data_IF_271995489472
#
_entry.id   IF_271995489472
#
_cell.length_a   1.000
_cell.length_b   1.000
_cell.length_c   1.000
_cell.angle_alpha   90.00
_cell.angle_beta   90.00
_cell.angle_gamma   90.00
#
_symmetry.space_group_name_H-M   'P 1'
#
loop_
_entity.id
_entity.type
_entity.pdbx_description
1 polymer ?
#
# COMPACT_ATOMS: atom_id res chain seq x y z
N UNK A 1 6.89 5.51 -17.67
CA UNK A 1 7.79 4.54 -16.44
C UNK A 1 6.91 3.31 -16.39
N UNK A 2 7.81 2.02 -16.21
CA UNK A 2 7.29 0.47 -16.26
C UNK A 2 8.01 -0.25 -15.30
N UNK A 3 7.21 -0.89 -14.34
CA UNK A 3 7.11 -2.29 -13.51
C UNK A 3 7.97 -3.33 -13.90
N UNK A 4 8.53 -4.37 -13.67
CA UNK A 4 9.29 -5.01 -13.73
C UNK A 4 9.61 -6.34 -13.15
N UNK A 5 9.80 -7.17 -13.08
CA UNK A 5 10.90 -8.12 -11.86
C UNK A 5 12.07 -7.66 -11.84
N UNK A 6 12.91 -7.48 -13.45
CA UNK A 6 14.20 -7.06 -13.38
C UNK A 6 14.56 -5.34 -13.08
N UNK A 7 14.08 -4.23 -12.99
CA UNK A 7 13.95 -3.32 -12.55
C UNK A 7 13.12 -3.18 -11.30
N UNK A 8 12.21 -3.97 -9.82
CA UNK A 8 12.22 -3.35 -9.43
C UNK A 8 12.89 -3.11 -8.06
N UNK A 9 14.45 -4.00 -7.92
CA UNK A 9 14.95 -3.38 -7.16
C UNK A 9 15.54 -2.02 -7.12
N UNK A 10 15.61 -1.28 -8.15
CA UNK A 10 15.68 0.49 -8.61
C UNK A 10 15.18 1.29 -8.66
N UNK A 11 13.80 0.83 -8.10
CA UNK A 11 12.42 1.54 -8.20
C UNK A 11 12.41 2.29 -6.85
N UNK A 12 12.78 3.28 -6.41
CA UNK A 12 13.08 3.98 -5.11
C UNK A 12 11.35 4.08 -4.61
N UNK A 13 10.33 4.18 -5.34
CA UNK A 13 8.78 5.29 -4.90
C UNK A 13 7.86 3.80 -4.59
N UNK A 14 8.70 2.69 -4.71
CA UNK A 14 7.63 1.66 -4.55
C UNK A 14 7.23 1.40 -2.88
N UNK A 15 5.92 1.38 -2.36
CA UNK A 15 5.64 1.39 -1.10
C UNK A 15 6.14 0.24 0.15
N UNK A 16 6.21 0.29 1.14
CA UNK A 16 7.49 -0.42 1.69
C UNK A 16 6.40 -2.01 2.41
N UNK A 17 4.97 -1.95 2.07
CA UNK A 17 4.30 -3.22 1.32
C UNK A 17 4.34 -3.68 0.29
N UNK A 18 5.05 -3.08 -0.55
CA UNK A 18 4.55 -3.72 -2.22
C UNK A 18 5.05 -4.91 -2.16
N UNK A 19 4.08 -6.07 -2.68
CA UNK A 19 4.22 -7.40 -2.69
C UNK A 19 5.65 -7.87 -3.84
N UNK A 20 5.91 -6.92 -5.00
CA UNK A 20 7.06 -7.38 -5.77
C UNK A 20 8.35 -6.41 -5.38
N UNK A 21 8.40 -5.82 -4.00
CA UNK A 21 9.40 -5.21 -3.55
C UNK A 21 9.88 -6.36 -2.29
N UNK A 22 9.05 -6.74 -1.60
CA UNK A 22 9.19 -7.41 -0.87
C UNK A 22 9.99 -8.79 -0.81
N UNK A 23 9.13 -9.85 -2.15
CA UNK A 23 9.71 -11.06 -2.97
C UNK A 23 11.17 -10.70 -3.68
N UNK A 24 11.21 -9.49 -4.01
CA UNK A 24 12.46 -9.00 -4.60
C UNK A 24 13.94 -9.03 -3.66
N UNK A 25 13.32 -8.61 -2.21
CA UNK A 25 14.14 -8.79 -1.13
C UNK A 25 13.91 -9.75 -0.40
N UNK A 26 13.11 -10.69 -0.67
CA UNK A 26 13.58 -12.13 -0.25
C UNK A 26 12.66 -12.42 0.94
N UNK A 27 11.53 -11.06 1.00
CA UNK A 27 11.08 -10.93 2.44
C UNK A 27 9.49 -11.36 2.30
N UNK A 28 8.58 -12.35 3.34
CA UNK A 28 7.62 -12.62 3.23
C UNK A 28 6.84 -11.55 3.19
N UNK A 29 5.50 -12.33 2.46
CA UNK A 29 4.65 -11.26 2.31
C UNK A 29 3.52 -11.31 4.14
N UNK A 30 2.65 -9.68 3.78
CA UNK A 30 1.76 -9.51 5.35
C UNK A 30 0.73 -10.83 5.27
N UNK A 31 0.20 -10.97 6.41
CA UNK A 31 -0.97 -11.98 6.69
C UNK A 31 -2.12 -11.40 5.98
N UNK A 32 -2.60 -10.19 6.05
CA UNK A 32 -3.57 -9.83 4.72
C UNK A 32 -3.24 -9.63 3.61
N UNK A 33 -2.31 -10.11 2.75
CA UNK A 33 -2.00 -10.18 1.61
C UNK A 33 -2.93 -11.33 0.97
N UNK A 34 -3.27 -10.79 -0.20
CA UNK A 34 -4.48 -12.10 -0.80
C UNK A 34 -3.80 -13.37 -0.94
N UNK A 35 -2.45 -13.29 -1.73
CA UNK A 35 -1.79 -14.54 -1.82
C UNK A 35 -1.55 -14.89 -1.06
N UNK A 36 -1.84 -14.78 0.50
CA UNK A 36 -1.44 -15.66 1.40
C UNK A 36 -2.62 -15.86 2.59
N UNK A 37 -3.55 -14.66 2.84
CA UNK A 37 -5.10 -14.77 3.12
C UNK A 37 -6.14 -15.36 2.22
N UNK A 38 -5.83 -15.71 1.04
CA UNK A 38 -7.20 -15.85 0.05
C UNK A 38 -8.37 -14.92 -0.25
N UNK A 39 -7.82 -14.30 0.96
CA UNK A 39 -9.21 -13.49 1.00
C UNK A 39 -8.85 -11.86 0.67
N UNK A 40 -9.49 -11.10 -0.22
CA UNK A 40 -9.36 -9.78 -0.81
C UNK A 40 -9.61 -8.88 0.47
N UNK A 41 -10.68 -9.39 1.06
CA UNK A 41 -11.11 -8.31 2.35
C UNK A 41 -10.46 -8.11 3.47
N UNK A 42 -9.26 -9.14 3.67
CA UNK A 42 -8.23 -9.04 4.52
C UNK A 42 -7.42 -7.64 4.27
N UNK A 43 -7.32 -7.32 3.41
CA UNK A 43 -6.58 -5.65 3.17
C UNK A 43 -7.38 -4.61 3.75
N UNK A 44 -8.76 -4.34 3.71
CA UNK A 44 -9.45 -3.75 4.50
C UNK A 44 -9.43 -4.07 5.93
N UNK A 45 -9.78 -4.79 6.52
CA UNK A 45 -9.40 -5.29 8.00
C UNK A 45 -7.79 -4.65 8.66
N UNK A 46 -6.91 -5.34 8.02
CA UNK A 46 -5.54 -4.66 8.13
C UNK A 46 -5.95 -2.73 7.84
N UNK A 47 -6.58 -2.49 7.14
CA UNK A 47 -6.64 -0.70 6.98
C UNK A 47 -4.89 -0.40 6.02
N UNK A 48 -4.88 -1.14 4.99
CA UNK A 48 -4.24 -1.16 3.91
C UNK A 48 -4.82 -0.78 2.93
N UNK A 49 -5.95 -0.55 2.74
CA UNK A 49 -7.17 -0.30 1.77
C UNK A 49 -7.11 1.47 1.46
N UNK A 50 -7.30 1.76 0.48
CA UNK A 50 -7.51 3.48 0.05
C UNK A 50 -9.29 3.48 0.10
N UNK A 51 -9.68 2.54 0.60
CA UNK A 51 -11.35 2.43 0.46
C UNK A 51 -11.70 3.48 1.96
N UNK A 52 -12.72 4.51 1.43
CA UNK A 52 -13.44 5.52 2.31
C UNK A 52 -12.10 6.60 2.81
N UNK A 53 -10.97 6.70 2.00
CA UNK A 53 -10.27 7.83 1.80
C UNK A 53 -9.99 8.71 0.60
N UNK A 54 -11.04 8.50 0.01
CA UNK A 54 -10.70 9.47 -1.27
C UNK A 54 -12.39 9.92 -1.00
N UNK A 55 -11.54 11.38 -1.25
CA UNK A 55 -12.61 12.19 -0.82
C UNK A 55 -13.64 13.31 -2.34
N UNK A 56 -12.88 12.81 -3.34
CA UNK A 56 -13.62 13.70 -4.59
C UNK A 56 -12.60 13.69 -5.79
N UNK A 57 -12.80 13.91 -6.97
CA UNK A 57 -12.11 13.56 -8.38
C UNK A 57 -10.77 15.43 -8.15
N UNK A 58 -9.97 14.57 -8.68
CA UNK A 58 -8.81 15.85 -8.67
C UNK A 58 -9.15 17.19 -9.15
N UNK A 59 -11.01 17.46 -9.96
CA UNK A 59 -11.07 18.36 -10.08
C UNK A 59 -11.84 18.77 -9.85
N UNK A 60 -11.92 18.18 -8.52
CA UNK A 60 -13.80 18.64 -7.03
C UNK A 60 -12.55 19.79 -5.96
N UNK A 61 -11.76 19.46 -6.36
CA UNK A 61 -10.75 20.49 -5.43
C UNK A 61 -9.84 21.72 -6.02
N UNK A 62 -9.58 22.40 -5.52
CA UNK A 62 -9.30 23.61 -6.18
C UNK A 62 -7.11 23.42 -6.03
N UNK A 63 -7.17 24.16 -6.87
CA UNK A 63 -5.32 23.88 -7.18
C UNK A 63 -4.12 24.71 -5.98
N UNK A 64 -5.05 25.47 -5.38
CA UNK A 64 -4.70 26.05 -3.65
C UNK A 64 -5.01 25.16 -2.68
N UNK A 65 -5.63 24.12 -2.37
CA UNK A 65 -5.95 23.28 -1.57
C UNK A 65 -5.65 21.88 -1.76
N UNK A 66 -4.86 21.42 -3.06
CA UNK A 66 -4.01 20.35 -2.97
C UNK A 66 -3.21 19.85 -1.94
N UNK A 67 -2.22 20.90 -1.58
CA UNK A 67 -1.09 20.87 -0.02
C UNK A 67 -1.45 20.03 0.96
N UNK A 68 -3.10 20.45 1.30
CA UNK A 68 -3.60 20.29 2.40
C UNK A 68 -4.20 18.57 2.17
N UNK A 69 -4.15 18.17 0.83
CA UNK A 69 -4.44 16.58 0.61
C UNK A 69 -3.27 15.94 0.85
N UNK A 70 -1.25 16.29 1.09
CA UNK A 70 -0.37 15.45 1.25
C UNK A 70 -0.99 14.46 2.17
N UNK A 71 -0.75 13.06 1.74
CA UNK A 71 -0.94 11.89 3.02
C UNK A 71 0.52 11.38 3.03
N UNK A 72 1.18 10.93 4.07
CA UNK A 72 1.96 9.37 4.39
C UNK A 72 1.81 8.83 3.71
N UNK A 73 0.26 7.81 3.49
CA UNK A 73 0.50 7.02 3.31
C UNK A 73 0.62 6.86 1.44
N UNK A 74 1.00 5.76 0.68
CA UNK A 74 1.22 4.48 1.33
C UNK A 74 2.37 4.31 2.12
N UNK A 75 3.53 5.43 1.98
CA UNK A 75 4.95 5.41 2.50
C UNK A 75 4.88 4.69 4.27
N UNK A 76 4.07 4.86 4.80
CA UNK A 76 3.96 4.17 6.19
C UNK A 76 2.61 2.91 6.34
N UNK A 77 3.48 2.21 6.91
CA UNK A 77 2.00 0.87 7.40
C UNK A 77 0.80 1.49 8.68
N UNK A 78 -0.17 1.22 8.22
CA UNK A 78 -0.96 1.22 9.63
C UNK A 78 -0.22 -0.27 10.67
N UNK A 79 -0.48 0.41 11.86
CA UNK A 79 -0.43 -0.23 13.30
C UNK A 79 -0.70 -1.74 12.95
N UNK A 80 -1.98 -1.74 12.92
CA UNK A 80 -2.61 -3.61 12.39
C UNK A 80 -2.03 -4.29 11.42
N UNK A 81 -1.82 -3.77 10.12
CA UNK A 81 -1.03 -4.27 9.72
C UNK A 81 0.21 -5.19 9.20
N UNK A 82 1.20 -4.45 10.37
CA UNK A 82 2.46 -4.95 11.11
C UNK A 82 1.95 -6.15 11.82
N UNK A 83 0.79 -6.34 12.74
CA UNK A 83 1.03 -7.84 13.65
C UNK A 83 0.66 -9.06 12.99
N UNK A 84 1.55 -9.88 13.13
CA UNK A 84 0.85 -10.80 12.58
C UNK A 84 0.21 -11.57 13.40
N UNK A 85 -0.97 -12.15 12.74
CA UNK A 85 -2.15 -12.43 12.98
C UNK A 85 -1.67 -13.56 14.03
N UNK A 86 -1.39 -13.75 15.26
CA UNK A 86 -1.57 -14.80 16.16
C UNK A 86 -2.52 -16.05 15.81
N UNK A 87 -1.95 -17.03 15.04
CA UNK A 87 -2.03 -18.15 14.82
C UNK A 87 -3.10 -18.78 15.72
#
# INVERSE_FOLDING_TARGET
MRLTPRNVRTLNWLPPSCAYKLVAEGRDLYWWHPLISGDPNTVHEAGVSVRGRVFGSEDDVDDADLEDHIVRWPGLLPKRARTKRRA
#
